data_IF_770462181911
#
_entry.id   IF_770462181911
#
_cell.length_a   1.000
_cell.length_b   1.000
_cell.length_c   1.000
_cell.angle_alpha   90.00
_cell.angle_beta   90.00
_cell.angle_gamma   90.00
#
_symmetry.space_group_name_H-M   'P 1'
#
loop_
_entity.id
_entity.type
_entity.pdbx_description
1 polymer ?
#
# COMPACT_ATOMS: atom_id res chain seq x y z
N UNK A 1 2.29 8.23 3.25
CA UNK A 1 2.60 7.72 4.85
C UNK A 1 0.62 7.76 5.90
N UNK A 2 -0.43 6.57 5.33
CA UNK A 2 -1.33 6.54 6.62
C UNK A 2 -1.54 6.10 7.67
N UNK A 3 -0.10 5.81 7.92
CA UNK A 3 -0.47 5.33 9.21
C UNK A 3 -0.11 6.39 10.43
N UNK A 4 0.14 7.10 10.11
CA UNK A 4 0.30 8.63 10.65
C UNK A 4 -1.36 9.36 10.95
N UNK A 5 -2.11 8.89 10.17
CA UNK A 5 -3.40 9.34 9.94
C UNK A 5 -4.06 8.93 11.10
N UNK A 6 -5.70 9.13 12.05
CA UNK A 6 -6.90 8.59 12.92
C UNK A 6 -7.31 8.47 11.05
N UNK A 7 -8.46 7.45 11.29
CA UNK A 7 -9.38 7.37 10.25
C UNK A 7 -10.32 8.43 9.27
N UNK A 8 -10.53 9.56 10.39
CA UNK A 8 -10.63 10.63 10.11
C UNK A 8 -10.28 11.64 9.39
N UNK A 9 -8.91 11.94 9.77
CA UNK A 9 -7.66 12.17 9.09
C UNK A 9 -7.32 11.47 7.78
N UNK A 10 -7.19 10.53 7.61
CA UNK A 10 -7.08 9.43 5.95
C UNK A 10 -8.54 10.24 5.32
N UNK A 11 -9.89 10.04 5.72
CA UNK A 11 -10.49 10.67 4.79
C UNK A 11 -10.74 12.13 4.99
N UNK A 12 -9.76 13.28 5.38
CA UNK A 12 -9.77 14.56 4.72
C UNK A 12 -8.58 14.34 3.92
N UNK A 13 -7.35 13.46 4.18
CA UNK A 13 -6.16 13.21 3.16
C UNK A 13 -6.97 12.60 2.04
N UNK A 14 -8.27 11.77 1.83
CA UNK A 14 -8.30 11.11 0.30
C UNK A 14 -9.36 12.37 -0.15
N UNK A 15 -9.89 12.94 0.65
CA UNK A 15 -10.70 13.93 0.00
C UNK A 15 -9.43 15.27 -0.76
N UNK A 16 -8.67 15.58 -0.08
CA UNK A 16 -8.19 16.60 -0.14
C UNK A 16 -7.44 15.85 -1.83
N UNK A 17 -7.30 14.58 -1.89
CA UNK A 17 -6.37 14.46 -2.92
C UNK A 17 -6.86 14.15 -4.05
N UNK A 18 -8.37 13.57 -3.98
CA UNK A 18 -9.59 14.42 -4.83
C UNK A 18 -9.98 15.44 -5.03
N UNK A 19 -10.24 16.54 -4.32
CA UNK A 19 -10.50 17.43 -4.78
C UNK A 19 -9.36 18.37 -5.99
N UNK A 20 -8.04 18.27 -5.12
CA UNK A 20 -6.92 18.18 -5.80
C UNK A 20 -6.92 18.23 -7.56
N UNK A 21 -7.76 17.56 -7.95
CA UNK A 21 -7.98 16.78 -9.57
C UNK A 21 -9.06 17.59 -10.23
N UNK A 22 -8.72 18.32 -11.59
CA UNK A 22 -10.00 18.48 -12.29
C UNK A 22 -11.34 17.43 -12.74
N UNK A 23 -10.95 16.06 -12.96
CA UNK A 23 -11.83 15.28 -13.31
C UNK A 23 -10.59 13.75 -12.67
N UNK A 24 -11.23 13.55 -11.17
CA UNK A 24 -10.41 12.39 -10.64
C UNK A 24 -10.82 11.24 -11.20
N UNK A 25 -9.90 10.23 -10.97
CA UNK A 25 -9.68 9.18 -11.31
C UNK A 25 -9.06 8.39 -10.02
N UNK A 26 -9.85 7.64 -9.14
CA UNK A 26 -9.28 6.70 -8.37
C UNK A 26 -9.03 5.27 -8.29
N UNK A 27 -8.41 4.46 -7.69
CA UNK A 27 -8.23 3.13 -7.54
C UNK A 27 -7.71 2.50 -6.25
N UNK A 28 -8.26 2.15 -6.12
CA UNK A 28 -6.92 0.90 -4.76
C UNK A 28 -6.44 -0.40 -5.60
N UNK A 29 -5.24 -0.75 -5.28
CA UNK A 29 -4.37 -1.92 -5.62
C UNK A 29 -4.38 -2.63 -4.64
N UNK A 30 -4.82 -4.25 -4.95
CA UNK A 30 -4.22 -4.95 -3.42
C UNK A 30 -3.44 -6.02 -4.36
N UNK A 31 -1.90 -5.75 -3.33
CA UNK A 31 -0.72 -6.80 -4.02
C UNK A 31 -0.94 -8.33 -3.98
N UNK A 32 -1.66 -9.25 -4.28
CA UNK A 32 -1.38 -10.33 -3.68
C UNK A 32 -0.37 -11.35 -2.87
N UNK A 33 -0.61 -11.31 -1.86
CA UNK A 33 0.24 -12.14 -1.02
C UNK A 33 1.49 -11.36 -0.79
N UNK A 34 1.83 -9.48 -0.51
CA UNK A 34 2.69 -8.71 -0.73
C UNK A 34 3.92 -9.33 0.33
N UNK A 35 3.67 -9.83 1.61
CA UNK A 35 5.36 -10.26 2.02
C UNK A 35 5.78 -10.92 0.94
N UNK A 36 5.08 -11.90 0.42
CA UNK A 36 5.84 -13.17 -0.54
C UNK A 36 6.35 -12.49 -2.03
N UNK A 37 5.78 -11.22 -1.80
CA UNK A 37 6.42 -10.86 -3.38
C UNK A 37 7.63 -9.76 -3.02
N UNK A 38 8.15 -9.14 -1.46
CA UNK A 38 9.22 -8.48 -1.39
C UNK A 38 10.53 -9.24 -1.91
N UNK A 39 11.37 -8.55 -2.28
CA UNK A 39 12.38 -9.64 -2.61
C UNK A 39 13.59 -9.16 -2.48
N UNK A 40 15.23 -9.58 -1.51
CA UNK A 40 16.19 -9.13 -1.12
C UNK A 40 16.18 -8.04 -2.05
N UNK A 41 16.55 -7.44 -2.88
CA UNK A 41 16.72 -6.46 -3.45
C UNK A 41 15.53 -4.83 -3.07
N UNK A 42 14.24 -5.49 -2.50
CA UNK A 42 13.22 -4.55 -1.60
C UNK A 42 13.71 -4.07 -0.91
N UNK A 43 14.50 -4.99 0.30
CA UNK A 43 15.04 -5.23 1.25
C UNK A 43 15.88 -4.23 1.35
N UNK A 44 17.20 -4.29 0.16
CA UNK A 44 17.95 -3.70 0.52
C UNK A 44 18.06 -2.12 0.21
N UNK A 45 17.50 -1.71 -0.79
CA UNK A 45 16.92 -0.10 -0.92
C UNK A 45 16.44 0.20 -0.07
N UNK A 46 15.49 -0.43 1.29
CA UNK A 46 14.82 -0.50 2.43
C UNK A 46 15.83 0.13 3.42
N UNK A 47 17.01 -1.06 3.24
CA UNK A 47 17.90 -0.83 4.09
C UNK A 47 18.39 0.60 4.29
N UNK A 48 18.66 0.83 2.73
CA UNK A 48 19.67 2.56 2.18
C UNK A 48 18.60 3.65 2.56
N UNK A 49 17.31 3.48 2.80
CA UNK A 49 16.34 4.30 2.86
C UNK A 49 17.00 4.29 4.33
N UNK A 50 16.86 3.46 5.34
CA UNK A 50 17.09 3.72 6.77
C UNK A 50 18.26 4.11 7.46
N UNK A 51 19.37 4.08 6.51
CA UNK A 51 20.65 4.62 6.36
C UNK A 51 20.61 5.63 6.10
N UNK A 52 19.75 6.32 5.25
CA UNK A 52 19.42 8.05 5.40
C UNK A 52 19.43 8.59 6.22
N UNK A 53 18.99 8.24 7.47
CA UNK A 53 18.78 8.62 8.64
C UNK A 53 19.63 9.13 9.07
N UNK A 54 19.47 10.25 10.43
CA UNK A 54 20.31 10.47 11.27
C UNK A 54 20.63 9.56 12.21
N UNK A 55 21.50 8.62 12.28
CA UNK A 55 21.58 7.26 13.04
C UNK A 55 23.03 7.18 13.84
N UNK A 56 22.83 6.65 14.83
CA UNK A 56 23.82 6.58 15.39
C UNK A 56 24.53 5.36 15.23
N UNK A 57 26.44 5.48 15.19
CA UNK A 57 26.45 4.17 14.55
C UNK A 57 26.10 2.60 15.15
N UNK A 58 26.01 2.48 16.20
CA UNK A 58 25.17 1.18 16.70
C UNK A 58 24.44 1.28 16.40
N UNK A 59 23.25 2.05 15.61
CA UNK A 59 22.07 1.81 15.17
C UNK A 59 22.50 1.17 14.28
N UNK A 60 23.29 1.87 13.30
CA UNK A 60 23.37 1.59 11.97
C UNK A 60 23.50 0.06 11.65
N UNK A 61 25.25 -0.70 12.59
CA UNK A 61 25.20 -1.56 12.30
C UNK A 61 24.07 -2.99 12.86
N UNK A 62 23.09 -2.20 13.80
CA UNK A 62 22.22 -2.86 14.33
C UNK A 62 21.56 -3.65 13.14
N UNK A 63 21.04 -2.37 12.16
CA UNK A 63 20.22 -2.50 11.06
C UNK A 63 20.66 -3.16 10.12
N UNK A 64 22.10 -3.28 10.07
CA UNK A 64 22.70 -3.73 8.52
C UNK A 64 22.84 -5.26 9.31
N UNK A 65 22.97 -5.69 10.23
CA UNK A 65 22.99 -6.84 10.66
C UNK A 65 21.91 -7.44 10.71
N UNK A 66 20.82 -6.79 10.77
CA UNK A 66 18.79 -6.82 10.94
C UNK A 66 19.05 -7.95 9.58
N UNK A 67 19.29 -6.72 8.80
CA UNK A 67 18.84 -6.86 7.57
C UNK A 67 19.63 -8.56 6.94
N UNK A 68 21.05 -8.58 7.27
CA UNK A 68 21.27 -9.84 7.04
C UNK A 68 20.72 -11.31 7.37
N UNK A 69 20.64 -10.92 8.67
CA UNK A 69 19.93 -11.96 9.45
C UNK A 69 18.62 -13.03 9.24
N UNK A 70 17.64 -11.52 9.37
CA UNK A 70 16.25 -11.59 9.92
C UNK A 70 15.54 -11.38 8.37
N UNK A 71 16.06 -10.22 7.68
CA UNK A 71 15.08 -9.70 6.89
C UNK A 71 14.94 -9.78 5.68
N UNK A 72 15.91 -9.96 4.67
CA UNK A 72 16.56 -10.98 3.96
C UNK A 72 16.29 -11.97 3.41
N UNK A 73 16.10 -13.17 4.37
CA UNK A 73 15.96 -14.37 4.21
C UNK A 73 15.97 -15.49 6.12
N UNK A 74 15.77 -16.68 5.66
CA UNK A 74 15.95 -17.24 7.12
C UNK A 74 15.39 -18.91 6.61
N UNK A 75 15.97 -19.72 7.41
CA UNK A 75 15.21 -21.55 7.63
C UNK A 75 13.83 -21.28 7.97
N UNK A 76 13.25 -21.77 7.52
CA UNK A 76 11.72 -22.14 7.76
C UNK A 76 11.73 -23.22 8.76
N UNK A 77 11.10 -23.31 9.97
CA UNK A 77 11.07 -25.02 10.53
C UNK A 77 9.08 -24.81 10.71
N UNK A 78 8.50 -26.38 10.69
CA UNK A 78 7.61 -26.65 11.02
C UNK A 78 7.14 -26.47 12.60
N UNK A 79 6.01 -26.56 13.06
CA UNK A 79 5.83 -26.97 14.11
C UNK A 79 6.43 -27.98 15.02
N UNK A 80 6.99 -29.04 14.19
CA UNK A 80 8.02 -29.98 15.10
C UNK A 80 8.94 -30.10 15.30
N UNK A 81 9.63 -28.64 14.89
CA UNK A 81 11.05 -28.13 14.60
C UNK A 81 11.93 -28.73 13.50
N UNK A 82 11.32 -29.36 12.40
CA UNK A 82 12.41 -29.46 11.54
C UNK A 82 12.12 -28.51 10.41
N UNK A 83 13.64 -28.33 10.00
CA UNK A 83 13.60 -27.33 8.90
C UNK A 83 12.59 -27.55 7.49
N UNK A 84 11.96 -27.36 6.95
CA UNK A 84 10.95 -27.62 5.95
C UNK A 84 11.32 -26.86 4.49
N UNK A 85 12.01 -25.87 4.79
CA UNK A 85 12.40 -24.72 4.00
C UNK A 85 13.39 -23.21 4.10
N UNK A 86 13.43 -22.38 3.21
CA UNK A 86 14.48 -21.58 3.51
C UNK A 86 13.57 -20.28 2.74
N UNK A 87 13.24 -19.56 3.50
CA UNK A 87 12.61 -18.06 3.16
C UNK A 87 13.42 -17.02 2.47
N UNK A 88 13.05 -16.11 1.43
CA UNK A 88 13.78 -15.53 0.74
C UNK A 88 13.25 -14.26 0.54
N UNK A 89 12.12 -14.02 1.36
CA UNK A 89 11.22 -12.82 0.81
C UNK A 89 10.81 -12.16 2.37
N UNK A 90 9.78 -11.16 2.79
CA UNK A 90 9.55 -10.59 3.77
C UNK A 90 8.64 -11.50 4.85
N UNK A 91 9.70 -11.87 5.94
CA UNK A 91 8.83 -12.01 7.10
C UNK A 91 7.34 -11.43 7.71
N UNK A 92 6.39 -12.19 8.19
CA UNK A 92 5.62 -11.74 8.32
C UNK A 92 5.35 -11.33 9.59
N UNK A 93 4.94 -10.49 10.54
CA UNK A 93 5.16 -10.11 12.00
C UNK A 93 6.23 -9.37 12.63
N UNK A 94 7.35 -9.44 11.76
CA UNK A 94 8.48 -8.78 12.20
C UNK A 94 8.65 -7.10 12.44
N UNK A 95 8.94 -6.32 13.56
CA UNK A 95 8.65 -5.22 14.07
C UNK A 95 8.74 -4.19 12.64
N UNK A 96 9.61 -3.99 11.62
CA UNK A 96 9.80 -3.24 10.53
C UNK A 96 8.68 -3.73 9.26
N UNK A 97 8.12 -4.89 9.51
CA UNK A 97 7.17 -5.37 7.90
C UNK A 97 6.41 -4.37 7.49
N UNK A 98 5.23 -3.61 8.57
CA UNK A 98 4.21 -2.90 8.06
C UNK A 98 4.99 -1.31 7.62
N UNK A 99 6.02 -0.93 8.19
CA UNK A 99 6.35 0.41 7.95
C UNK A 99 8.00 0.34 6.72
N UNK A 100 7.83 -0.90 6.23
CA UNK A 100 9.28 -1.61 5.37
C UNK A 100 7.77 -2.01 3.95
N UNK A 101 7.19 -2.17 3.93
CA UNK A 101 5.98 -2.71 2.77
C UNK A 101 5.41 -1.22 2.85
N UNK A 102 5.17 0.05 3.43
CA UNK A 102 4.86 0.80 3.28
C UNK A 102 5.72 2.07 1.84
N UNK A 103 7.15 1.84 2.70
CA UNK A 103 7.92 2.08 1.60
C UNK A 103 8.39 1.40 0.35
N UNK A 104 7.87 0.04 0.31
CA UNK A 104 8.44 -0.59 -0.89
C UNK A 104 7.09 -0.86 -1.45
N UNK A 105 5.91 -0.52 -1.38
CA UNK A 105 4.76 0.16 -2.19
C UNK A 105 4.84 0.77 -2.63
N UNK A 106 4.88 1.96 -1.74
CA UNK A 106 4.73 3.76 -2.48
C UNK A 106 6.45 3.55 -3.31
N UNK A 107 6.79 3.14 -3.62
CA UNK A 107 8.29 3.05 -4.46
C UNK A 107 8.09 2.53 -5.83
N UNK A 108 7.22 0.80 -5.39
CA UNK A 108 6.95 0.95 -6.23
C UNK A 108 6.20 0.98 -7.66
N UNK A 109 4.93 1.85 -6.52
CA UNK A 109 3.42 2.18 -7.40
C UNK A 109 4.06 3.81 -7.66
N UNK A 110 4.99 4.36 -7.32
CA UNK A 110 5.77 5.49 -7.88
C UNK A 110 6.53 5.43 -9.34
N UNK A 111 6.75 3.83 -8.97
CA UNK A 111 7.75 3.80 -10.70
C UNK A 111 6.71 3.40 -11.30
N UNK A 112 5.50 2.98 -11.27
CA UNK A 112 4.64 1.91 -11.88
C UNK A 112 3.91 3.51 -12.52
N UNK A 113 3.38 4.14 -12.08
CA UNK A 113 2.65 4.98 -12.53
C UNK A 113 2.93 5.84 -13.37
N UNK A 114 4.34 6.28 -13.10
CA UNK A 114 5.31 6.85 -14.16
C UNK A 114 5.43 5.77 -15.78
N UNK A 115 5.39 4.65 -15.45
CA UNK A 115 5.56 4.13 -16.26
C UNK A 115 3.74 3.56 -17.31
N UNK A 116 3.17 4.04 -16.54
CA UNK A 116 1.48 4.20 -17.44
C UNK A 116 1.32 5.20 -17.48
N UNK A 117 2.11 5.92 -17.54
CA UNK A 117 1.92 7.50 -17.60
C UNK A 117 0.85 8.24 -16.89
N UNK A 118 -0.02 8.10 -15.82
CA UNK A 118 -0.78 8.74 -14.97
C UNK A 118 0.03 9.99 -14.88
N UNK A 119 -1.46 10.87 -14.88
CA UNK A 119 -0.62 12.37 -14.89
C UNK A 119 -1.19 13.01 -13.45
N UNK A 120 -0.58 13.55 -12.43
CA UNK A 120 -0.82 13.76 -11.12
C UNK A 120 -1.03 13.25 -10.27
N UNK A 121 -0.25 11.81 -9.99
CA UNK A 121 -0.55 11.21 -9.37
C UNK A 121 -0.42 11.27 -7.84
N UNK A 122 -1.47 10.95 -6.68
CA UNK A 122 -1.17 11.07 -5.34
C UNK A 122 -1.79 9.50 -4.94
N UNK A 123 -0.61 9.37 -3.67
CA UNK A 123 -0.88 8.19 -3.32
C UNK A 123 -1.01 7.85 -2.00
N UNK A 124 -1.67 7.15 -0.91
CA UNK A 124 -1.95 6.73 0.32
C UNK A 124 -1.94 5.50 0.91
N UNK A 125 -0.82 5.13 1.09
CA UNK A 125 -0.07 3.95 1.52
C UNK A 125 0.11 3.87 2.85
N UNK A 126 -0.41 2.02 2.89
CA UNK A 126 -0.97 1.87 4.53
C UNK A 126 -0.01 0.29 4.54
N UNK A 127 0.92 0.18 4.37
CA UNK A 127 1.93 -1.20 4.74
C UNK A 127 1.47 -1.66 3.19
N UNK A 128 0.88 -2.84 2.64
CA UNK A 128 0.51 -3.33 1.61
C UNK A 128 -0.60 -2.48 0.50
N UNK A 129 -1.78 -1.83 1.65
CA UNK A 129 -3.01 -1.27 1.17
C UNK A 129 -2.50 0.47 0.49
N UNK A 130 -3.13 0.14 -0.85
CA UNK A 130 -2.75 1.25 -1.64
C UNK A 130 -3.89 1.92 -2.34
N UNK A 131 -3.72 3.06 -2.39
CA UNK A 131 -5.26 4.01 -3.05
C UNK A 131 -4.42 5.01 -4.02
N UNK A 132 -4.52 5.33 -5.41
CA UNK A 132 -3.93 5.88 -6.49
C UNK A 132 -5.10 7.35 -6.92
N UNK A 133 -4.85 8.32 -6.41
CA UNK A 133 -5.61 9.00 -7.09
C UNK A 133 -4.92 10.18 -7.97
N UNK A 134 -5.59 10.52 -9.26
CA UNK A 134 -4.74 10.83 -10.09
C UNK A 134 -5.95 12.03 -11.27
N UNK A 135 -5.31 12.34 -12.40
CA UNK A 135 -6.29 12.94 -13.50
C UNK A 135 -6.32 12.44 -14.44
N UNK A 136 -8.04 12.25 -14.71
CA UNK A 136 -8.59 11.05 -15.84
C UNK A 136 -8.27 11.86 -17.43
N UNK A 137 -8.20 11.02 -18.15
CA UNK A 137 -8.24 11.31 -19.54
C UNK A 137 -8.77 10.91 -20.66
N UNK A 138 -9.99 9.88 -20.06
CA UNK A 138 -11.03 9.08 -20.05
C UNK A 138 -11.06 7.95 -20.05
N UNK A 139 -12.62 7.47 -20.21
CA UNK A 139 -12.64 5.79 -19.91
C UNK A 139 -11.69 5.05 -19.83
N UNK A 140 -11.61 4.89 -21.59
CA UNK A 140 -10.99 4.07 -22.45
C UNK A 140 -9.73 4.28 -21.85
N UNK A 141 -8.80 5.30 -22.00
CA UNK A 141 -7.94 5.66 -21.14
C UNK A 141 -7.03 5.56 -20.20
N UNK A 142 -8.30 5.37 -19.07
CA UNK A 142 -7.96 4.94 -17.93
C UNK A 142 -7.44 3.83 -17.38
N UNK A 143 -8.60 2.93 -18.47
CA UNK A 143 -8.71 1.55 -18.58
C UNK A 143 -7.28 0.97 -18.70
N UNK A 144 -6.39 1.46 -20.05
CA UNK A 144 -5.41 1.42 -20.31
C UNK A 144 -4.43 1.43 -19.94
N UNK A 145 -4.52 3.18 -19.24
CA UNK A 145 -3.31 3.18 -18.17
C UNK A 145 -3.37 2.46 -16.85
N UNK A 146 -4.33 1.98 -16.26
CA UNK A 146 -4.79 0.93 -15.23
C UNK A 146 -3.74 -0.52 -15.42
N UNK A 147 -4.37 -0.85 -16.76
CA UNK A 147 -3.67 -1.94 -17.14
C UNK A 147 -1.95 -1.93 -17.35
N UNK A 148 -1.63 -0.85 -17.75
CA UNK A 148 -0.05 -0.54 -17.94
C UNK A 148 0.61 -0.43 -16.49
N UNK A 149 -0.20 0.28 -15.91
CA UNK A 149 0.56 0.51 -14.11
C UNK A 149 0.65 -1.00 -13.29
N UNK A 150 -0.90 -1.89 -13.76
CA UNK A 150 -0.62 -3.65 -13.05
C UNK A 150 0.24 -4.45 -13.96
N UNK A 151 1.03 -3.96 -14.63
CA UNK A 151 1.50 -4.54 -15.28
C UNK A 151 3.24 -4.42 -15.18
N UNK A 152 3.33 -3.21 -14.59
CA UNK A 152 4.36 -2.24 -14.41
C UNK A 152 4.64 -3.19 -12.53
N UNK A 153 3.41 -3.38 -11.97
CA UNK A 153 3.54 -3.83 -10.75
C UNK A 153 3.75 -5.27 -10.90
N UNK A 154 3.42 -5.67 -11.35
CA UNK A 154 3.59 -7.29 -11.80
C UNK A 154 5.44 -7.50 -12.14
N UNK A 155 5.68 -6.74 -13.14
CA UNK A 155 7.59 -6.48 -13.54
C UNK A 155 8.15 -6.63 -12.24
N UNK A 156 7.84 -5.50 -11.45
CA UNK A 156 8.32 -5.15 -9.78
C UNK A 156 8.01 -6.17 -8.82
N UNK A 157 7.18 -7.66 -9.05
CA UNK A 157 7.10 -8.37 -8.00
C UNK A 157 5.92 -7.79 -7.57
N UNK A 158 5.28 -7.15 -7.69
CA UNK A 158 3.94 -6.79 -7.00
C UNK A 158 2.51 -7.12 -7.58
N UNK A 159 2.11 -8.52 -8.20
CA UNK A 159 1.24 -9.06 -9.29
C UNK A 159 0.00 -8.83 -8.27
N UNK A 160 -1.46 -8.02 -8.78
CA UNK A 160 -2.45 -8.01 -8.16
C UNK A 160 -3.27 -9.42 -7.68
N UNK A 161 -3.72 -9.08 -6.79
CA UNK A 161 -5.25 -9.84 -6.05
C UNK A 161 -6.01 -9.92 -6.98
N UNK A 162 -7.03 -8.60 -7.06
CA UNK A 162 -7.80 -9.03 -8.10
C UNK A 162 -7.58 -7.63 -9.01
N UNK A 163 -8.03 -7.47 -10.41
CA UNK A 163 -7.76 -6.62 -11.09
C UNK A 163 -8.32 -5.08 -11.09
N UNK A 164 -7.41 -4.20 -10.91
CA UNK A 164 -8.00 -2.72 -10.53
C UNK A 164 -8.78 -2.31 -11.17
N UNK A 165 -9.84 -1.04 -10.38
CA UNK A 165 -10.70 -1.03 -11.54
C UNK A 165 -11.11 0.43 -11.12
N UNK A 166 -11.01 1.37 -12.18
CA UNK A 166 -11.36 2.89 -12.01
C UNK A 166 -12.33 2.91 -11.65
N UNK A 167 -12.39 4.16 -10.79
CA UNK A 167 -13.16 4.23 -9.96
C UNK A 167 -13.66 6.09 -10.37
N UNK A 168 -14.84 6.98 -10.26
CA UNK A 168 -15.16 8.25 -10.47
C UNK A 168 -15.52 8.43 -9.21
N UNK A 169 -15.68 7.89 -8.32
CA UNK A 169 -16.63 8.54 -7.02
C UNK A 169 -15.95 8.37 -5.47
N UNK A 170 -15.74 9.11 -5.45
CA UNK A 170 -14.50 8.21 -3.73
C UNK A 170 -15.11 7.70 -2.65
N UNK A 171 -16.83 7.91 -3.09
CA UNK A 171 -17.28 6.28 -2.03
C UNK A 171 -16.85 5.19 -2.26
N UNK A 172 -16.23 4.78 -3.32
CA UNK A 172 -15.89 3.40 -4.11
C UNK A 172 -14.74 2.77 -3.97
N UNK A 173 -13.97 3.65 -3.21
CA UNK A 173 -12.93 3.69 -2.82
C UNK A 173 -12.94 2.57 -1.88
N UNK A 174 -11.83 2.03 -1.16
CA UNK A 174 -10.98 1.17 -0.67
C UNK A 174 -10.06 1.19 0.02
N UNK A 175 -10.11 1.45 1.54
CA UNK A 175 -8.70 2.09 1.83
C UNK A 175 -8.31 0.83 3.36
N UNK A 176 -7.94 0.36 3.42
CA UNK A 176 -7.90 -0.35 5.11
C UNK A 176 -8.56 -1.24 5.61
N UNK A 177 -9.49 -1.80 4.16
CA UNK A 177 -10.51 -2.76 4.32
C UNK A 177 -11.89 -1.49 4.67
N UNK A 178 -11.71 -0.26 4.49
CA UNK A 178 -13.36 0.69 4.80
C UNK A 178 -13.25 1.78 3.55
N UNK A 179 -14.71 2.05 3.23
CA UNK A 179 -14.96 2.67 2.06
C UNK A 179 -14.87 4.14 2.65
N UNK A 180 -15.09 5.20 2.25
CA UNK A 180 -15.57 6.73 2.16
C UNK A 180 -16.87 6.91 2.29
N UNK A 181 -17.58 6.73 3.01
CA UNK A 181 -18.89 7.59 3.20
C UNK A 181 -19.24 9.06 3.36
N UNK A 182 -20.75 9.20 3.52
CA UNK A 182 -21.20 10.55 3.70
C UNK A 182 -22.30 10.67 4.34
N UNK A 183 -22.44 11.52 5.11
CA UNK A 183 -23.61 11.82 6.17
C UNK A 183 -23.41 13.52 6.78
N UNK A 184 -24.93 13.40 6.68
CA UNK A 184 -25.40 15.03 7.30
C UNK A 184 -25.27 15.23 8.47
N UNK A 185 -24.10 16.69 8.97
CA UNK A 185 -24.59 16.79 10.65
C UNK A 185 -26.00 17.14 11.06
N UNK A 186 -25.90 17.85 11.99
CA UNK A 186 -27.63 18.54 12.80
C UNK A 186 -27.49 19.61 11.79
N UNK A 187 -26.32 20.80 11.30
CA UNK A 187 -26.85 21.65 10.69
C UNK A 187 -27.15 21.53 9.03
N UNK A 188 -26.99 20.21 8.72
CA UNK A 188 -27.02 20.22 7.04
C UNK A 188 -25.86 20.07 6.16
N UNK A 189 -24.64 19.95 6.92
CA UNK A 189 -23.73 19.93 6.10
C UNK A 189 -23.19 19.21 6.44
N UNK A 190 -22.37 18.37 4.96
CA UNK A 190 -21.94 16.97 4.68
C UNK A 190 -20.64 17.54 5.36
N UNK A 191 -20.55 15.68 6.05
CA UNK A 191 -19.11 15.38 6.61
C UNK A 191 -18.59 14.05 6.23
N UNK A 192 -17.52 13.81 5.76
CA UNK A 192 -17.08 12.49 5.36
C UNK A 192 -16.72 10.94 6.00
N UNK A 193 -16.19 10.20 6.18
CA UNK A 193 -15.96 9.46 7.22
C UNK A 193 -15.90 7.21 6.69
N UNK A 194 -14.85 7.35 7.65
CA UNK A 194 -14.64 5.44 6.50
C UNK A 194 -15.78 4.19 7.36
N UNK A 195 -16.43 3.64 6.90
CA UNK A 195 -16.93 2.87 6.95
C UNK A 195 -16.38 1.38 6.34
N UNK A 196 -16.63 0.35 7.31
CA UNK A 196 -16.21 -1.57 7.29
C UNK A 196 -17.36 -1.62 6.47
N UNK A 197 -16.76 -2.82 5.77
CA UNK A 197 -17.91 -3.66 5.20
C UNK A 197 -18.42 -4.11 6.56
N UNK A 198 -19.93 -4.27 6.18
CA UNK A 198 -20.70 -4.99 7.26
C UNK A 198 -21.11 -6.37 7.21
N UNK A 199 -20.27 -6.86 6.16
CA UNK A 199 -19.71 -8.58 6.82
C UNK A 199 -18.99 -8.30 7.61
N UNK A 200 -17.66 -7.34 7.06
CA UNK A 200 -16.40 -7.97 8.33
C UNK A 200 -16.24 -8.14 9.70
N UNK A 201 -16.98 -7.39 10.40
CA UNK A 201 -17.19 -7.31 11.84
C UNK A 201 -17.85 -8.55 12.11
N UNK A 202 -18.67 -9.09 11.70
CA UNK A 202 -19.18 -9.75 11.79
C UNK A 202 -18.77 -11.54 11.65
N UNK A 203 -18.17 -11.62 10.32
CA UNK A 203 -17.43 -12.32 10.15
C UNK A 203 -15.84 -12.38 10.96
N UNK A 204 -15.62 -11.78 11.93
CA UNK A 204 -14.37 -11.33 13.10
C UNK A 204 -15.02 -11.73 14.62
N UNK A 205 -16.05 -11.51 14.10
CA UNK A 205 -16.76 -11.76 15.78
C UNK A 205 -17.18 -13.07 16.17
N UNK A 206 -17.47 -13.95 15.03
CA UNK A 206 -17.43 -15.48 15.10
C UNK A 206 -16.04 -16.33 14.87
#
# INVERSE_FOLDING_TARGET
YGFQYSPQQRVERLLKMWTSKKTPLGFSYDTRCFDSTVTEQDIRVEEEIYQCCNLEPEARKVISSLTERLYCGGPMFNSKGAQCGYRRCRASGVLPTSFGNTITCYIKATAAARAAGLRNPDFLVCGDDLVVVAESDGVDEDRAALRAFTEAMTRYSAPPGDAPQPTYDLELITSCSSNVSVALDNKGKRYYYLTRDATTPLARAA
#
